data_IF_242601285893
#
_entry.id   IF_242601285893
#
_cell.length_a   1.000
_cell.length_b   1.000
_cell.length_c   1.000
_cell.angle_alpha   90.00
_cell.angle_beta   90.00
_cell.angle_gamma   90.00
#
_symmetry.space_group_name_H-M   'P 1'
#
loop_
_entity.id
_entity.type
_entity.pdbx_description
1 polymer ?
#
# COMPACT_ATOMS: atom_id res chain seq x y z
N UNK A 1 10.30 26.52 6.03
CA UNK A 1 8.90 25.91 6.73
C UNK A 1 7.83 26.49 6.59
N UNK A 2 7.29 26.37 5.44
CA UNK A 2 6.01 27.04 5.20
C UNK A 2 5.00 26.05 6.58
N UNK A 3 4.20 26.89 6.86
CA UNK A 3 3.21 26.23 8.19
C UNK A 3 2.47 25.10 7.39
N UNK A 4 2.88 24.23 8.57
CA UNK A 4 2.04 22.87 8.44
C UNK A 4 0.87 23.50 8.22
N UNK A 5 -0.43 23.54 7.18
CA UNK A 5 -1.79 23.23 6.90
C UNK A 5 -1.75 22.08 8.06
N UNK A 6 -2.76 22.17 9.27
CA UNK A 6 -3.93 21.61 10.19
C UNK A 6 -2.81 20.38 10.92
N UNK A 7 -1.51 21.40 11.65
CA UNK A 7 -0.63 20.78 12.81
C UNK A 7 -1.59 21.02 13.84
N UNK A 8 -2.27 19.42 14.78
CA UNK A 8 -3.30 19.11 15.78
C UNK A 8 -1.96 18.68 16.95
N UNK A 9 -1.64 19.53 17.56
CA UNK A 9 -0.48 19.16 18.78
C UNK A 9 -1.27 18.49 19.30
N UNK A 10 -2.68 18.23 19.92
CA UNK A 10 -3.52 17.77 20.78
C UNK A 10 -4.04 16.44 20.50
N UNK A 11 -3.13 16.27 18.82
CA UNK A 11 -3.03 14.78 18.34
C UNK A 11 -1.96 13.77 18.61
N UNK A 12 -1.07 14.48 19.15
CA UNK A 12 0.43 14.03 18.82
C UNK A 12 0.64 12.97 20.11
N UNK A 13 0.61 11.88 19.56
CA UNK A 13 1.03 10.52 20.58
C UNK A 13 2.44 10.00 20.49
N UNK A 14 2.75 10.62 21.98
CA UNK A 14 4.38 10.33 21.90
C UNK A 14 5.19 11.76 21.53
N UNK A 15 6.57 11.70 22.69
CA UNK A 15 7.60 12.17 21.90
C UNK A 15 8.32 11.99 20.33
N UNK A 16 7.82 12.93 19.79
CA UNK A 16 8.82 12.93 18.40
C UNK A 16 10.06 14.01 18.25
N UNK A 17 10.55 13.14 18.93
CA UNK A 17 12.43 13.76 18.50
C UNK A 17 13.21 12.52 17.69
N UNK A 18 13.91 13.50 16.79
CA UNK A 18 15.27 13.11 15.67
C UNK A 18 16.23 12.53 16.91
N UNK A 19 16.41 10.88 16.18
CA UNK A 19 17.23 10.49 16.99
C UNK A 19 18.56 9.89 16.06
N UNK A 20 19.66 9.92 16.48
CA UNK A 20 20.67 9.86 15.35
C UNK A 20 21.13 8.50 15.89
N UNK A 21 21.75 7.70 14.68
CA UNK A 21 22.40 6.45 14.60
C UNK A 21 23.43 6.55 14.10
N UNK A 22 25.08 6.06 14.58
CA UNK A 22 25.94 5.38 13.64
C UNK A 22 25.77 3.99 12.71
N UNK A 23 25.45 2.83 13.00
CA UNK A 23 25.30 1.89 12.34
C UNK A 23 23.67 1.74 11.97
N UNK A 24 22.91 1.27 10.81
CA UNK A 24 21.59 0.62 10.78
C UNK A 24 20.72 0.32 11.42
N UNK A 25 21.84 -1.25 12.20
CA UNK A 25 21.89 -2.18 13.19
C UNK A 25 20.81 -1.18 14.38
N UNK A 26 21.89 -0.29 15.00
CA UNK A 26 20.82 0.66 16.26
C UNK A 26 20.02 1.25 16.12
N UNK A 27 19.70 1.66 15.01
CA UNK A 27 18.55 2.19 14.48
C UNK A 27 17.59 1.29 14.32
N UNK A 28 17.75 0.16 13.47
CA UNK A 28 16.83 -1.05 13.76
C UNK A 28 16.36 -1.93 14.82
N UNK A 29 17.06 -1.73 15.65
CA UNK A 29 16.22 -2.53 16.60
C UNK A 29 15.54 -2.27 17.66
N UNK A 30 15.26 -0.47 17.33
CA UNK A 30 14.35 -0.16 18.04
C UNK A 30 13.02 0.80 17.65
N UNK A 31 12.92 0.48 15.81
CA UNK A 31 12.07 0.74 15.28
C UNK A 31 11.36 -0.47 14.57
N UNK A 32 11.48 -1.68 15.37
CA UNK A 32 10.44 -2.87 15.12
C UNK A 32 9.34 -2.75 15.71
N UNK A 33 8.46 -2.94 14.49
CA UNK A 33 7.23 -2.69 14.92
C UNK A 33 6.28 -3.54 15.56
N UNK A 34 6.29 -3.67 17.11
CA UNK A 34 5.61 -4.40 18.02
C UNK A 34 4.31 -5.25 17.50
N UNK A 35 3.75 -5.62 16.41
CA UNK A 35 2.56 -5.75 16.05
C UNK A 35 1.34 -6.48 16.76
N UNK A 36 -0.16 -6.93 16.27
CA UNK A 36 -0.54 -7.70 16.59
C UNK A 36 -1.39 -8.00 14.78
N UNK A 37 -1.65 -9.40 15.05
CA UNK A 37 -2.15 -9.82 13.70
C UNK A 37 -3.73 -9.75 13.75
N UNK A 38 -4.43 -8.74 12.51
CA UNK A 38 -5.66 -8.78 12.54
C UNK A 38 -6.71 -9.37 11.34
N UNK A 39 -8.00 -9.19 11.24
CA UNK A 39 -8.55 -9.20 9.84
C UNK A 39 -7.85 -7.36 9.68
N UNK A 40 -8.20 -7.30 8.18
CA UNK A 40 -7.68 -6.07 7.68
C UNK A 40 -8.21 -5.96 6.27
N UNK A 41 -9.16 -4.66 5.77
CA UNK A 41 -9.32 -4.33 4.24
C UNK A 41 -8.40 -3.55 4.83
N UNK A 42 -7.11 -3.91 3.44
CA UNK A 42 -6.29 -2.51 3.11
C UNK A 42 -6.22 -2.34 1.40
N UNK A 43 -5.94 -1.24 1.37
CA UNK A 43 -5.66 -0.74 0.17
C UNK A 43 -4.41 -0.25 0.02
N UNK A 44 -3.21 0.25 -0.93
CA UNK A 44 -2.46 1.12 -1.60
C UNK A 44 -2.78 1.93 -2.63
N UNK A 45 -2.02 3.43 -2.74
CA UNK A 45 -1.92 4.04 -3.99
C UNK A 45 -0.38 4.09 -4.30
N UNK A 46 0.19 4.49 -5.15
CA UNK A 46 1.12 4.95 -5.59
C UNK A 46 1.50 6.18 -6.36
N UNK A 47 1.35 7.16 -5.06
CA UNK A 47 1.56 8.68 -5.19
C UNK A 47 2.71 9.35 -5.74
N UNK A 48 2.43 10.19 -7.56
CA UNK A 48 3.40 11.18 -7.88
C UNK A 48 3.54 12.07 -6.96
N UNK A 49 3.99 13.33 -6.86
CA UNK A 49 4.88 14.14 -6.25
C UNK A 49 3.91 14.80 -6.66
N UNK A 50 2.83 15.20 -7.72
CA UNK A 50 2.10 16.02 -7.87
C UNK A 50 1.00 15.86 -7.26
N UNK A 51 0.59 14.56 -6.79
CA UNK A 51 -0.53 14.53 -5.89
C UNK A 51 -0.40 15.18 -4.24
N UNK A 52 0.49 15.66 -4.37
CA UNK A 52 0.53 15.66 -2.94
C UNK A 52 -0.09 17.52 -2.77
N UNK A 53 -1.50 17.56 -3.10
CA UNK A 53 -2.10 19.00 -3.05
C UNK A 53 -3.53 18.84 -1.95
N UNK A 54 -3.96 19.96 -1.76
CA UNK A 54 -4.92 20.39 -0.85
C UNK A 54 -6.09 18.92 -1.22
N UNK A 55 -6.09 18.62 -2.37
CA UNK A 55 -7.13 17.57 -2.75
C UNK A 55 -7.09 16.52 -1.57
N UNK A 56 -5.65 15.88 -2.07
CA UNK A 56 -5.19 14.82 -1.44
C UNK A 56 -5.44 15.14 0.36
N UNK A 57 -5.21 16.30 0.74
CA UNK A 57 -5.54 16.58 2.19
C UNK A 57 -7.02 16.63 2.34
N UNK A 58 -7.48 16.62 1.83
CA UNK A 58 -9.19 16.99 1.69
C UNK A 58 -9.96 15.15 1.40
N UNK A 59 -9.24 14.74 1.13
CA UNK A 59 -9.69 13.15 0.80
C UNK A 59 -9.47 12.61 2.19
N UNK A 60 -8.39 12.28 2.71
CA UNK A 60 -7.83 12.00 3.87
C UNK A 60 -8.45 12.42 4.92
N UNK A 61 -8.65 13.74 4.96
CA UNK A 61 -9.52 14.61 6.43
C UNK A 61 -10.68 14.15 6.24
N UNK A 62 -11.61 14.00 5.52
CA UNK A 62 -12.74 13.56 5.08
C UNK A 62 -13.13 11.96 5.24
N UNK A 63 -12.17 11.33 5.26
CA UNK A 63 -12.27 9.79 5.28
C UNK A 63 -12.10 9.32 6.83
N UNK A 64 -10.78 10.38 7.29
CA UNK A 64 -10.80 10.50 9.09
C UNK A 64 -11.71 10.65 9.83
N UNK A 65 -12.47 11.57 9.49
CA UNK A 65 -13.29 11.69 10.35
C UNK A 65 -14.69 11.33 9.90
N UNK A 66 -14.98 10.52 8.91
CA UNK A 66 -16.49 9.29 8.40
C UNK A 66 -15.84 8.44 9.75
N UNK A 67 -14.73 8.06 9.43
CA UNK A 67 -14.39 6.63 9.98
C UNK A 67 -14.41 7.05 12.07
N UNK A 68 -13.79 8.31 12.14
CA UNK A 68 -14.22 8.68 13.74
C UNK A 68 -16.00 8.97 14.09
N UNK A 69 -16.86 9.52 13.41
CA UNK A 69 -18.09 9.04 12.89
C UNK A 69 -18.53 7.95 13.53
N UNK A 70 -18.37 7.14 12.91
CA UNK A 70 -18.59 5.72 12.78
C UNK A 70 -18.06 4.76 13.51
N UNK A 71 -17.16 5.43 14.55
CA UNK A 71 -16.33 4.65 15.34
C UNK A 71 -15.52 3.67 14.66
N UNK A 72 -14.66 3.78 13.72
CA UNK A 72 -13.98 2.70 13.28
C UNK A 72 -12.63 3.53 13.34
N UNK A 73 -11.36 2.55 13.43
CA UNK A 73 -10.53 3.05 13.21
C UNK A 73 -9.58 2.81 11.97
N UNK A 74 -9.36 3.72 11.33
CA UNK A 74 -8.48 3.72 10.13
C UNK A 74 -7.10 4.44 10.60
N UNK A 75 -6.19 3.33 9.67
CA UNK A 75 -4.83 4.26 10.03
C UNK A 75 -3.92 3.71 8.20
N UNK A 76 -3.39 4.94 7.79
CA UNK A 76 -2.55 5.07 6.81
C UNK A 76 -1.09 4.81 7.38
N UNK A 77 0.14 4.66 6.36
CA UNK A 77 1.42 4.66 5.95
C UNK A 77 1.59 5.01 4.73
N UNK A 78 2.49 6.09 5.03
CA UNK A 78 3.35 6.48 3.12
C UNK A 78 4.82 5.87 3.24
N UNK A 79 5.23 5.67 2.71
CA UNK A 79 6.62 4.71 2.43
C UNK A 79 7.22 5.36 1.35
N UNK A 80 7.76 6.85 1.52
CA UNK A 80 8.84 7.33 0.31
C UNK A 80 9.63 6.68 -0.41
N UNK A 81 9.50 6.44 -1.56
CA UNK A 81 9.91 6.20 -2.72
C UNK A 81 11.39 7.05 -3.27
N UNK A 82 11.97 6.59 -3.91
CA UNK A 82 12.85 7.21 -4.29
C UNK A 82 14.38 6.63 -4.38
N UNK A 83 15.33 7.57 -4.81
CA UNK A 83 16.84 7.02 -4.40
C UNK A 83 16.83 5.94 -5.75
N UNK A 84 17.85 4.64 -4.95
CA UNK A 84 18.28 3.88 -5.46
C UNK A 84 16.64 2.76 -6.04
N UNK A 85 16.00 2.92 -5.89
CA UNK A 85 14.79 2.19 -6.57
C UNK A 85 14.41 2.67 -8.05
N UNK A 86 14.53 4.50 -8.25
CA UNK A 86 14.20 5.01 -9.49
C UNK A 86 15.15 4.96 -10.15
N UNK A 87 16.69 4.07 -9.30
CA UNK A 87 17.88 4.39 -10.77
C UNK A 87 17.69 3.34 -12.32
N UNK A 88 17.04 2.34 -11.88
CA UNK A 88 16.75 1.09 -13.00
C UNK A 88 15.86 1.79 -13.76
N UNK A 89 15.51 1.14 -14.91
CA UNK A 89 14.45 1.77 -16.39
C UNK A 89 13.30 0.50 -15.92
N UNK A 90 11.97 1.03 -15.91
CA UNK A 90 11.06 0.52 -15.64
C UNK A 90 10.73 -0.68 -16.06
N UNK A 91 11.58 -0.93 -17.54
CA UNK A 91 11.58 -2.50 -17.93
C UNK A 91 12.80 -3.48 -17.48
N UNK A 92 13.18 -3.05 -16.37
CA UNK A 92 14.87 -3.92 -16.16
C UNK A 92 14.11 -5.03 -15.05
N UNK A 93 12.85 -5.35 -14.63
CA UNK A 93 12.63 -6.51 -14.19
C UNK A 93 10.82 -6.16 -14.21
N UNK A 94 10.57 -6.88 -14.00
CA UNK A 94 8.88 -7.14 -12.97
C UNK A 94 7.76 -6.21 -12.48
N UNK A 95 8.82 -5.23 -11.90
CA UNK A 95 8.47 -4.47 -11.10
C UNK A 95 7.48 -3.28 -11.83
N UNK A 96 6.37 -3.13 -11.34
CA UNK A 96 5.47 -2.41 -12.27
C UNK A 96 5.76 -0.98 -12.66
N UNK A 97 5.51 -0.20 -13.04
CA UNK A 97 6.30 1.25 -14.12
C UNK A 97 5.99 2.48 -12.59
N UNK A 98 4.66 2.51 -12.19
CA UNK A 98 4.07 2.94 -11.02
C UNK A 98 5.11 3.06 -9.75
N UNK A 99 5.55 2.19 -9.66
CA UNK A 99 6.58 1.92 -8.17
C UNK A 99 7.99 2.75 -8.30
N UNK A 100 8.16 2.46 -9.14
CA UNK A 100 9.88 3.25 -9.97
C UNK A 100 9.23 4.78 -9.87
N UNK A 101 8.24 5.10 -10.21
CA UNK A 101 7.94 6.51 -10.66
C UNK A 101 7.22 7.79 -9.67
N UNK A 102 6.36 6.70 -8.63
CA UNK A 102 6.16 7.85 -7.45
C UNK A 102 7.06 8.07 -6.82
N UNK A 103 6.26 8.67 -6.07
CA UNK A 103 7.10 9.85 -4.81
C UNK A 103 6.57 9.02 -3.54
N UNK A 104 5.63 8.00 -2.85
CA UNK A 104 5.16 7.60 -2.43
C UNK A 104 4.30 6.32 -2.13
N UNK A 105 4.15 5.04 -1.78
CA UNK A 105 3.49 4.43 -1.57
C UNK A 105 2.44 4.41 -0.12
N UNK A 106 1.47 5.00 -0.04
CA UNK A 106 0.78 5.33 0.65
C UNK A 106 -0.50 3.81 1.27
N UNK A 107 -0.40 3.21 1.90
CA UNK A 107 -1.23 2.23 2.40
C UNK A 107 -2.06 2.38 3.56
N UNK A 108 -3.77 2.37 3.49
CA UNK A 108 -4.43 2.96 4.32
C UNK A 108 -5.35 1.23 4.39
N UNK A 109 -5.88 1.20 6.21
CA UNK A 109 -6.52 0.08 6.39
C UNK A 109 -7.45 0.40 7.74
N UNK A 110 -8.64 -0.06 7.14
CA UNK A 110 -9.43 -0.65 8.47
C UNK A 110 -9.11 -2.49 9.24
N UNK A 111 -8.44 -2.35 10.22
CA UNK A 111 -8.72 -3.88 11.10
C UNK A 111 -10.16 -3.84 12.14
N UNK A 112 -10.38 -5.35 11.78
CA UNK A 112 -11.27 -5.25 13.17
C UNK A 112 -10.58 -6.93 13.30
N UNK A 113 -11.74 -7.38 14.85
CA UNK A 113 -11.75 -8.43 15.17
C UNK A 113 -11.90 -9.66 14.45
N UNK A 114 -11.16 -10.65 14.24
CA UNK A 114 -11.92 -12.00 13.63
C UNK A 114 -13.16 -12.48 14.14
N UNK A 115 -13.58 -12.31 15.12
CA UNK A 115 -15.22 -12.48 15.20
C UNK A 115 -16.19 -11.65 14.50
N UNK A 116 -15.83 -10.39 14.00
CA UNK A 116 -16.26 -9.30 13.22
C UNK A 116 -16.41 -9.91 12.12
N UNK A 117 -15.64 -11.34 11.13
CA UNK A 117 -15.98 -11.72 10.10
C UNK A 117 -17.19 -11.71 9.06
N UNK A 118 -18.21 -11.95 9.76
CA UNK A 118 -19.59 -11.32 9.03
C UNK A 118 -20.15 -9.85 8.76
N UNK A 119 -19.12 -9.38 9.31
CA UNK A 119 -19.18 -7.72 8.41
C UNK A 119 -18.32 -6.86 7.32
N UNK A 120 -17.11 -8.55 7.15
CA UNK A 120 -16.48 -7.99 5.93
C UNK A 120 -17.13 -7.06 5.02
N UNK A 121 -18.30 -7.29 4.18
CA UNK A 121 -18.73 -6.78 3.35
C UNK A 121 -18.93 -4.98 3.86
N UNK A 122 -19.48 -4.76 4.92
CA UNK A 122 -19.80 -3.64 5.98
C UNK A 122 -18.77 -2.82 5.37
N UNK A 123 -17.38 -3.71 6.18
CA UNK A 123 -16.10 -2.61 6.47
C UNK A 123 -15.52 -2.37 4.93
N UNK A 124 -15.49 -3.62 3.79
CA UNK A 124 -15.19 -3.19 2.68
C UNK A 124 -15.65 -2.02 2.00
N UNK A 125 -16.94 -2.04 2.21
CA UNK A 125 -17.99 -1.03 1.36
C UNK A 125 -17.67 0.53 2.23
N UNK A 126 -17.23 0.36 3.62
CA UNK A 126 -17.24 1.53 4.05
C UNK A 126 -15.76 1.80 3.34
N UNK A 127 -14.24 1.98 3.49
CA UNK A 127 -13.50 1.98 2.52
C UNK A 127 -13.13 1.95 1.29
N UNK A 128 -14.02 1.30 0.52
CA UNK A 128 -14.38 1.62 -0.93
C UNK A 128 -14.16 2.61 -1.44
N UNK A 129 -15.33 4.09 -1.27
CA UNK A 129 -14.74 5.41 -1.60
C UNK A 129 -13.81 5.58 -1.48
N UNK A 130 -12.76 5.91 -0.48
CA UNK A 130 -11.79 6.42 -0.08
C UNK A 130 -10.57 5.56 -0.82
N UNK A 131 -10.71 4.48 -1.08
CA UNK A 131 -9.83 4.03 -1.99
C UNK A 131 -10.09 4.36 -3.36
N UNK A 132 -10.93 4.73 -4.07
CA UNK A 132 -11.05 4.88 -5.05
C UNK A 132 -10.81 6.37 -5.61
N UNK A 133 -10.78 7.53 -4.89
CA UNK A 133 -10.13 8.60 -4.74
C UNK A 133 -8.90 8.99 -4.63
N UNK A 134 -8.35 8.01 -3.83
CA UNK A 134 -6.88 7.80 -3.30
C UNK A 134 -6.00 6.92 -4.87
N UNK A 135 -6.62 5.77 -5.44
CA UNK A 135 -6.50 5.51 -6.62
C UNK A 135 -6.31 6.46 -7.65
N UNK A 136 -7.28 7.46 -7.63
CA UNK A 136 -7.65 8.31 -8.54
C UNK A 136 -6.71 9.52 -8.85
N UNK A 137 -5.76 9.42 -7.64
CA UNK A 137 -4.51 10.31 -7.20
C UNK A 137 -3.53 9.47 -7.52
N UNK A 138 -3.14 8.42 -7.68
CA UNK A 138 -2.15 7.20 -7.77
C UNK A 138 -1.85 7.00 -9.59
N UNK A 139 -0.89 6.47 -9.85
CA UNK A 139 -0.30 5.81 -11.17
C UNK A 139 -0.61 4.69 -10.82
N UNK A 140 -0.90 3.66 -9.99
CA UNK A 140 -0.60 2.36 -9.72
C UNK A 140 -0.72 2.00 -8.19
N UNK A 141 -0.77 0.95 -8.01
CA UNK A 141 -0.76 0.53 -6.65
C UNK A 141 0.36 -0.51 -6.49
N UNK A 142 0.49 -1.17 -5.29
CA UNK A 142 1.63 -2.02 -4.68
C UNK A 142 0.86 -3.10 -4.45
N UNK A 143 1.12 -4.26 -4.84
CA UNK A 143 0.48 -5.79 -5.51
C UNK A 143 0.31 -6.25 -3.84
N UNK A 144 1.74 -6.19 -3.09
CA UNK A 144 1.61 -7.06 -1.99
C UNK A 144 1.06 -6.06 -1.28
N UNK A 145 0.17 -5.20 -0.92
CA UNK A 145 -0.83 -4.32 -0.02
C UNK A 145 -1.94 -4.21 -0.87
N UNK A 146 -2.87 -5.72 -1.24
CA UNK A 146 -3.61 -5.32 -2.15
C UNK A 146 -5.31 -5.15 -1.54
N UNK A 147 -5.81 -4.41 -2.62
CA UNK A 147 -7.30 -4.47 -2.41
C UNK A 147 -7.95 -5.69 -2.88
N UNK A 148 -9.10 -5.97 -1.68
CA UNK A 148 -9.50 -7.47 -2.19
C UNK A 148 -10.48 -6.72 -3.51
N UNK A 149 -10.90 -5.74 -3.40
CA UNK A 149 -12.07 -5.01 -4.87
C UNK A 149 -11.36 -3.66 -5.55
N UNK A 150 -10.45 -4.65 -6.81
CA UNK A 150 -9.65 -3.84 -7.62
C UNK A 150 -10.32 -3.83 -8.82
N UNK A 151 -10.93 -2.61 -9.23
CA UNK A 151 -11.16 -2.58 -10.77
C UNK A 151 -10.18 -1.82 -11.55
N UNK A 152 -9.75 -3.04 -13.09
CA UNK A 152 -8.52 -2.49 -13.44
C UNK A 152 -7.17 -3.01 -13.24
N UNK A 153 -7.56 -3.91 -12.36
CA UNK A 153 -6.53 -4.40 -11.20
C UNK A 153 -5.01 -4.71 -11.85
N UNK A 154 -4.96 -5.33 -12.86
CA UNK A 154 -3.94 -5.59 -14.26
C UNK A 154 -3.44 -4.27 -14.76
N UNK A 155 -3.69 -3.89 -15.10
CA UNK A 155 -3.47 -2.09 -15.03
C UNK A 155 -2.69 -1.57 -14.06
N UNK A 156 -3.73 -1.61 -12.97
CA UNK A 156 -3.21 -1.49 -11.73
C UNK A 156 -1.65 -1.62 -11.06
N UNK A 157 -2.08 -3.08 -11.17
CA UNK A 157 -0.38 -3.71 -10.43
C UNK A 157 0.78 -3.72 -11.38
N UNK A 158 0.40 -3.79 -12.91
CA UNK A 158 1.33 -4.31 -13.98
C UNK A 158 1.29 -3.81 -15.21
N UNK A 159 0.46 -2.14 -15.23
CA UNK A 159 0.45 -1.33 -15.92
C UNK A 159 0.63 -2.20 -17.53
N UNK A 160 1.45 -1.45 -18.33
CA UNK A 160 1.61 -1.78 -20.16
C UNK A 160 2.52 -3.82 -20.07
N UNK A 161 3.10 -3.74 -18.79
CA UNK A 161 3.79 -5.49 -18.46
C UNK A 161 2.94 -6.34 -18.46
N UNK A 162 1.65 -6.00 -18.33
CA UNK A 162 0.51 -7.44 -18.31
C UNK A 162 0.52 -8.21 -19.01
N UNK A 163 0.62 -8.27 -20.12
CA UNK A 163 0.10 -9.05 -21.08
C UNK A 163 2.05 -9.97 -21.33
N UNK A 164 3.02 -9.45 -21.08
CA UNK A 164 4.51 -9.56 -21.29
C UNK A 164 4.56 -11.03 -20.36
N UNK A 165 4.20 -10.62 -19.03
CA UNK A 165 4.18 -11.36 -18.00
C UNK A 165 2.66 -12.67 -17.68
N UNK A 166 2.30 -12.15 -18.40
CA UNK A 166 0.42 -13.54 -19.19
C UNK A 166 1.71 -14.05 -19.96
N UNK A 167 2.47 -13.71 -20.80
CA UNK A 167 2.89 -14.63 -21.79
C UNK A 167 3.67 -15.57 -21.25
N UNK A 168 4.82 -15.33 -19.51
CA UNK A 168 5.57 -15.74 -19.25
C UNK A 168 4.58 -17.04 -18.33
N UNK A 169 3.75 -16.69 -18.08
CA UNK A 169 2.84 -17.23 -17.03
C UNK A 169 2.47 -18.89 -18.09
N UNK A 170 2.00 -18.43 -19.33
CA UNK A 170 1.42 -19.35 -20.28
C UNK A 170 2.58 -20.14 -20.21
N UNK A 171 3.59 -19.71 -20.40
CA UNK A 171 4.85 -20.70 -20.81
C UNK A 171 5.16 -21.26 -19.85
N UNK A 172 5.00 -21.25 -18.51
CA UNK A 172 5.73 -21.84 -16.94
C UNK A 172 4.11 -22.87 -16.51
N UNK A 173 2.84 -22.18 -16.23
CA UNK A 173 1.88 -22.68 -16.12
C UNK A 173 1.00 -22.71 -17.21
N UNK A 174 0.59 -23.41 -18.27
CA UNK A 174 -0.41 -22.87 -19.02
C UNK A 174 -1.50 -23.79 -18.50
N UNK A 175 -1.64 -24.42 -17.43
CA UNK A 175 -2.60 -24.93 -17.09
C UNK A 175 -3.34 -24.01 -15.76
N UNK A 176 -2.71 -23.13 -15.42
CA UNK A 176 -3.14 -22.35 -14.24
C UNK A 176 -2.98 -22.53 -12.86
N UNK A 177 -2.20 -23.91 -12.80
CA UNK A 177 -2.57 -24.35 -11.61
C UNK A 177 -2.09 -23.34 -10.12
N UNK A 178 -1.26 -22.73 -10.89
CA UNK A 178 -0.88 -21.43 -9.31
C UNK A 178 -1.61 -20.03 -10.00
N UNK A 179 -2.41 -19.91 -9.16
CA UNK A 179 -3.66 -18.62 -9.42
C UNK A 179 -3.59 -18.11 -7.73
N UNK A 180 -4.20 -16.63 -7.87
CA UNK A 180 -4.76 -16.24 -6.68
C UNK A 180 -5.48 -14.74 -6.88
N UNK A 181 -5.96 -14.15 -6.19
CA UNK A 181 -6.79 -12.72 -6.16
C UNK A 181 -5.14 -11.70 -6.93
N UNK A 182 -6.03 -11.67 -8.22
CA UNK A 182 -5.21 -10.57 -8.62
C UNK A 182 -4.20 -10.83 -9.62
N UNK A 183 -3.84 -12.19 -9.48
CA UNK A 183 -2.33 -12.83 -10.01
C UNK A 183 -2.37 -12.33 -11.71
N UNK A 184 -1.33 -12.72 -12.18
CA UNK A 184 -0.93 -12.69 -13.64
C UNK A 184 -2.01 -14.27 -13.91
N UNK A 185 -2.99 -13.74 -15.08
CA UNK A 185 -3.36 -15.02 -15.62
C UNK A 185 -4.64 -14.98 -14.71
N UNK A 186 -4.78 -15.00 -13.70
CA UNK A 186 -5.74 -15.10 -12.93
C UNK A 186 -7.74 -14.36 -13.51
N UNK A 187 -8.83 -15.12 -13.30
CA UNK A 187 -10.34 -14.60 -13.66
C UNK A 187 -10.65 -13.44 -12.70
N UNK A 188 -9.87 -12.61 -12.38
CA UNK A 188 -10.33 -11.43 -11.72
C UNK A 188 -10.57 -11.47 -10.29
N UNK A 189 -11.86 -11.49 -9.72
CA UNK A 189 -12.23 -11.59 -8.54
C UNK A 189 -12.22 -12.57 -7.44
N UNK A 190 -12.67 -14.00 -8.35
CA UNK A 190 -12.90 -15.38 -8.24
C UNK A 190 -12.39 -15.68 -7.30
N UNK A 191 -11.17 -15.57 -6.87
CA UNK A 191 -10.23 -15.56 -5.08
C UNK A 191 -10.28 -14.63 -4.19
N UNK A 192 -10.83 -13.49 -4.36
CA UNK A 192 -10.43 -12.32 -3.68
C UNK A 192 -11.10 -12.61 -2.35
N UNK A 193 -10.87 -12.56 -0.97
CA UNK A 193 -11.34 -12.43 -0.02
C UNK A 193 -10.49 -11.11 1.36
N UNK A 194 -11.86 -10.52 2.08
CA UNK A 194 -10.38 -10.16 2.91
C UNK A 194 -9.47 -10.89 3.09
N UNK A 195 -8.03 -10.45 3.28
CA UNK A 195 -7.30 -11.05 4.20
C UNK A 195 -6.70 -10.99 5.38
N UNK A 196 -6.22 -11.23 6.18
CA UNK A 196 -5.48 -11.89 7.46
C UNK A 196 -4.17 -11.07 6.87
N UNK A 197 -4.24 -9.63 7.51
CA UNK A 197 -2.85 -8.89 7.19
C UNK A 197 -2.65 -8.65 8.45
N UNK A 198 -0.98 -8.56 8.99
CA UNK A 198 -0.98 -7.66 9.90
C UNK A 198 -1.50 -6.10 9.80
N UNK A 199 -1.36 -5.34 10.62
CA UNK A 199 -2.02 -3.54 10.44
C UNK A 199 -0.66 -3.27 10.23
N UNK A 200 0.06 -4.09 10.03
CA UNK A 200 2.05 -3.46 9.84
C UNK A 200 2.26 -4.19 7.83
N UNK A 201 1.48 -4.60 7.01
CA UNK A 201 1.48 -4.49 6.07
C UNK A 201 1.32 -3.24 5.47
N UNK A 202 1.15 -2.30 5.91
CA UNK A 202 1.37 -0.54 5.62
C UNK A 202 2.49 -0.07 5.28
N UNK A 203 4.10 -0.58 6.11
CA UNK A 203 5.16 -0.28 6.31
C UNK A 203 5.88 -1.51 5.50
N UNK A 204 5.37 -2.37 4.82
CA UNK A 204 6.41 -3.46 4.06
C UNK A 204 6.61 -3.07 2.58
N UNK A 205 6.78 -2.19 2.29
CA UNK A 205 7.28 -1.76 1.28
C UNK A 205 8.77 -1.29 1.19
N UNK A 206 9.39 -1.27 2.36
CA UNK A 206 10.84 -1.37 2.22
C UNK A 206 12.04 -2.58 2.33
N UNK A 207 11.76 -3.96 2.11
CA UNK A 207 12.50 -4.54 2.41
C UNK A 207 13.03 -5.95 0.81
N UNK A 208 12.09 -5.38 -0.18
CA UNK A 208 12.65 -5.35 -1.09
C UNK A 208 13.78 -5.11 -2.50
N UNK A 209 13.90 -4.44 -1.88
CA UNK A 209 14.80 -3.41 -2.96
C UNK A 209 16.16 -2.48 -3.08
N UNK A 210 16.28 -3.24 -1.06
CA UNK A 210 17.58 -3.30 -0.47
C UNK A 210 18.77 -4.16 -0.69
N UNK A 211 18.13 -5.62 -1.06
CA UNK A 211 19.18 -6.64 -1.31
C UNK A 211 20.22 -6.47 -2.39
N UNK A 212 20.01 -5.17 -3.36
CA UNK A 212 20.82 -4.98 -4.63
C UNK A 212 22.00 -4.16 -3.89
N UNK A 213 21.91 -3.32 -2.91
CA UNK A 213 23.00 -2.20 -2.84
C UNK A 213 24.31 -2.84 -1.96
N UNK A 214 24.34 -3.78 -1.81
CA UNK A 214 25.57 -4.12 -0.50
C UNK A 214 26.45 -5.68 -1.36
N UNK A 215 26.11 -5.83 -2.75
CA UNK A 215 27.48 -6.32 -3.16
C UNK A 215 27.67 -5.43 -4.05
N UNK A 216 28.94 -4.22 -3.93
CA UNK A 216 30.03 -3.86 -4.58
C UNK A 216 30.91 -3.03 -3.47
#
# INVERSE_FOLDING_TARGET
METIKSYRSDWRYGDCSIKNYTRWWDYRKDIHDKGSFSRVYIFNSLLPSSSFDNGLTDIIETYYQKAYDSKYFIGCTGVLIGGKATEYSSDSSSVGDALRNSFMSMSCGLPWPDSLAYMDGTFIDFMLPFQNEMIAKGNGVYYNEPSSRLSNWRTQYWGTKYSRLEGVKKTWDPSTRFTCCHCVGSDGDAHCSAVKASAKALVLGFLLVLTSIFTQ
#
